data_IF_779860130355
#
_entry.id   IF_779860130355
#
_cell.length_a   1.000
_cell.length_b   1.000
_cell.length_c   1.000
_cell.angle_alpha   90.00
_cell.angle_beta   90.00
_cell.angle_gamma   90.00
#
_symmetry.space_group_name_H-M   'P 1'
#
loop_
_entity.id
_entity.type
_entity.pdbx_description
1 polymer ?
#
# COMPACT_ATOMS: atom_id res chain seq x y z
N UNK A 1 17.49 14.37 3.86
CA UNK A 1 16.73 12.97 3.54
C UNK A 1 16.06 12.41 2.18
N UNK A 2 15.56 11.79 1.60
CA UNK A 2 14.64 11.54 0.91
C UNK A 2 13.54 11.93 1.55
N UNK A 3 12.06 12.65 1.08
CA UNK A 3 10.39 12.25 1.82
C UNK A 3 9.83 12.14 0.31
N UNK A 4 8.62 11.33 0.54
CA UNK A 4 7.90 10.92 -0.80
C UNK A 4 7.22 12.04 -0.94
N UNK A 5 7.03 12.92 -2.77
CA UNK A 5 6.69 13.90 -3.13
C UNK A 5 5.11 13.59 -2.88
N UNK A 6 4.45 15.14 -2.77
CA UNK A 6 3.15 15.35 -2.75
C UNK A 6 2.58 14.61 -4.10
N UNK A 7 3.24 15.04 -4.97
CA UNK A 7 2.51 15.13 -6.05
C UNK A 7 2.62 13.13 -6.87
N UNK A 8 3.22 12.33 -5.74
CA UNK A 8 3.86 11.06 -5.59
C UNK A 8 2.88 10.48 -5.20
N UNK A 9 2.09 10.74 -3.98
CA UNK A 9 1.35 10.44 -3.01
C UNK A 9 -0.42 10.64 -3.80
N UNK A 10 -0.78 11.52 -4.27
CA UNK A 10 -1.58 12.48 -5.13
C UNK A 10 -1.79 11.22 -6.20
N UNK A 11 -0.87 11.10 -6.90
CA UNK A 11 -0.87 10.02 -8.29
C UNK A 11 -1.40 8.63 -7.09
N UNK A 12 -0.90 8.22 -6.43
CA UNK A 12 -1.20 6.89 -5.82
C UNK A 12 -2.40 6.82 -5.32
N UNK A 13 -2.67 7.74 -4.51
CA UNK A 13 -4.49 8.08 -4.78
C UNK A 13 -5.27 8.06 -5.80
N UNK A 14 -5.10 9.00 -6.97
CA UNK A 14 -5.87 8.72 -7.81
C UNK A 14 -5.81 7.83 -8.44
N UNK A 15 -4.83 6.77 -8.52
CA UNK A 15 -4.56 5.53 -8.88
C UNK A 15 -5.84 3.89 -8.15
N UNK A 16 -5.39 4.19 -6.77
CA UNK A 16 -5.97 3.21 -6.03
C UNK A 16 -7.87 3.67 -5.88
N UNK A 17 -7.74 4.88 -6.05
CA UNK A 17 -9.97 5.42 -6.46
C UNK A 17 -10.01 5.10 -7.51
N UNK A 18 -9.12 4.57 -8.45
CA UNK A 18 -9.87 4.71 -9.93
C UNK A 18 -10.21 3.97 -10.29
N UNK A 19 -9.96 2.54 -10.02
CA UNK A 19 -10.19 0.79 -10.17
C UNK A 19 -11.19 0.78 -9.05
N UNK A 20 -12.20 0.24 -9.88
CA UNK A 20 -13.45 0.13 -9.62
C UNK A 20 -13.89 -1.32 -10.42
N UNK A 21 -14.73 -2.29 -9.33
CA UNK A 21 -15.62 -2.79 -10.18
C UNK A 21 -16.62 -2.46 -10.72
N UNK A 22 -17.59 -3.70 -11.11
CA UNK A 22 -18.84 -3.76 -11.97
C UNK A 22 -20.24 -2.87 -11.18
N UNK A 23 -20.05 -2.74 -9.81
CA UNK A 23 -20.99 -2.74 -8.68
C UNK A 23 -20.33 -0.89 -7.78
N UNK A 24 -19.47 -0.54 -8.87
CA UNK A 24 -18.40 0.50 -7.75
C UNK A 24 -17.74 0.41 -6.79
N UNK A 25 -17.76 -0.70 -6.29
CA UNK A 25 -16.72 -0.77 -5.22
C UNK A 25 -15.53 -0.79 -5.71
N UNK A 26 -14.44 -0.32 -4.62
CA UNK A 26 -12.87 -0.11 -4.78
C UNK A 26 -12.18 -2.04 -4.93
N UNK A 27 -11.44 -1.80 -5.83
CA UNK A 27 -10.91 -3.19 -6.22
C UNK A 27 -9.41 -2.72 -5.52
N UNK A 28 -8.36 -1.78 -5.58
CA UNK A 28 -7.68 -1.90 -4.80
C UNK A 28 -7.43 -1.32 -3.38
N UNK A 29 -6.98 -2.70 -2.82
CA UNK A 29 -7.09 -2.42 -1.09
C UNK A 29 -5.82 -1.75 -0.99
N UNK A 30 -4.83 -1.83 -1.25
CA UNK A 30 -3.14 -1.62 -0.90
C UNK A 30 -3.07 -1.12 -2.10
N UNK A 31 -1.81 0.20 -1.77
CA UNK A 31 -0.88 0.65 -2.75
C UNK A 31 0.28 1.10 -2.05
N UNK A 32 1.17 0.64 -2.52
CA UNK A 32 2.68 1.41 -2.00
C UNK A 32 3.34 2.05 -3.04
N UNK A 33 4.13 3.10 -2.72
CA UNK A 33 6.04 3.36 -3.58
C UNK A 33 6.86 2.80 -2.80
N UNK A 34 7.90 2.43 -3.25
CA UNK A 34 9.05 2.20 -2.85
C UNK A 34 10.10 3.61 -2.61
N UNK A 35 10.60 4.10 -1.78
CA UNK A 35 11.62 5.39 -1.80
C UNK A 35 12.35 5.30 -0.93
N UNK A 36 13.57 6.60 -0.81
CA UNK A 36 14.65 6.02 -0.11
C UNK A 36 15.07 6.78 1.27
N UNK A 37 13.85 6.80 1.97
CA UNK A 37 13.38 7.60 3.21
C UNK A 37 12.88 6.69 4.53
N UNK A 38 11.88 7.05 5.34
CA UNK A 38 11.49 6.40 5.95
C UNK A 38 10.42 5.68 6.05
N UNK A 39 9.56 4.41 6.02
CA UNK A 39 8.22 4.13 5.89
C UNK A 39 7.24 5.42 6.19
N UNK A 40 6.33 5.48 5.61
CA UNK A 40 5.05 6.24 5.81
C UNK A 40 3.89 5.95 5.77
N UNK A 41 3.50 5.77 6.78
CA UNK A 41 1.80 5.00 6.48
C UNK A 41 0.98 6.31 6.30
N UNK A 42 0.04 6.81 5.38
CA UNK A 42 -0.83 8.07 5.10
C UNK A 42 -2.50 7.71 5.28
N UNK A 43 -2.63 6.98 4.60
CA UNK A 43 -4.14 6.29 5.48
C UNK A 43 -4.46 4.70 5.18
N UNK A 44 -5.33 4.26 5.90
CA UNK A 44 -5.66 2.61 5.24
C UNK A 44 -5.47 2.70 4.18
N UNK A 45 -4.61 1.15 3.88
CA UNK A 45 -4.43 0.71 2.26
C UNK A 45 -3.03 1.93 1.50
N UNK A 46 -2.22 2.83 2.55
CA UNK A 46 -1.61 3.55 1.08
C UNK A 46 -0.20 4.03 2.37
N UNK A 47 0.76 3.19 1.72
CA UNK A 47 2.15 3.51 2.25
C UNK A 47 2.94 3.66 1.31
N UNK A 48 4.14 4.78 1.96
CA UNK A 48 5.56 4.96 1.14
C UNK A 48 6.19 4.11 1.75
N UNK A 49 6.98 3.03 1.36
CA UNK A 49 8.10 1.82 2.19
C UNK A 49 9.25 2.25 1.53
N UNK A 50 10.20 1.99 2.68
CA UNK A 50 11.66 2.50 2.54
C UNK A 50 12.22 1.08 1.66
N UNK A 51 13.20 1.86 0.80
CA UNK A 51 13.84 0.60 0.08
C UNK A 51 15.15 1.74 -0.80
N UNK A 52 16.02 1.38 0.30
CA UNK A 52 17.97 1.11 -0.02
C UNK A 52 18.08 -0.11 -0.75
N UNK A 53 19.37 0.49 -1.84
CA UNK A 53 19.79 -0.35 -2.90
C UNK A 53 20.41 -1.61 -2.20
N UNK A 54 20.46 -1.27 -1.28
CA UNK A 54 21.61 -2.46 0.01
C UNK A 54 20.85 -3.49 0.97
N UNK A 55 19.15 -2.65 1.09
CA UNK A 55 18.42 -3.31 1.57
C UNK A 55 17.40 -4.01 1.47
N UNK A 56 17.43 -4.94 0.51
CA UNK A 56 16.54 -5.96 -0.46
C UNK A 56 15.79 -6.72 0.15
N UNK A 57 16.66 -7.35 0.97
CA UNK A 57 16.49 -7.99 2.04
C UNK A 57 15.04 -8.16 3.14
N UNK A 58 15.44 -6.55 3.91
CA UNK A 58 14.23 -6.21 4.70
C UNK A 58 13.46 -5.51 3.76
N UNK A 59 13.44 -5.18 2.84
CA UNK A 59 12.24 -4.85 2.24
C UNK A 59 11.40 -5.77 1.45
N UNK A 60 11.91 -7.06 1.19
CA UNK A 60 11.12 -8.10 0.82
C UNK A 60 10.37 -8.75 2.17
N UNK A 61 11.09 -8.54 3.51
CA UNK A 61 10.18 -9.36 4.69
C UNK A 61 9.41 -8.25 4.67
N UNK A 62 9.29 -6.93 4.89
CA UNK A 62 8.73 -5.66 5.23
C UNK A 62 7.12 -6.19 4.13
N UNK A 63 7.85 -6.16 2.85
CA UNK A 63 6.54 -6.36 2.06
C UNK A 63 5.70 -7.63 2.19
N UNK A 64 6.47 -8.91 2.60
CA UNK A 64 5.91 -9.96 3.12
C UNK A 64 4.76 -9.84 4.02
N UNK A 65 4.93 -8.91 4.72
CA UNK A 65 4.15 -8.73 6.35
C UNK A 65 3.41 -7.68 5.60
N UNK A 66 3.43 -6.79 5.23
CA UNK A 66 2.13 -6.12 4.51
C UNK A 66 1.43 -6.97 3.68
N UNK A 67 1.84 -7.41 2.58
CA UNK A 67 0.76 -8.33 1.85
C UNK A 67 0.16 -9.15 3.25
N UNK A 68 0.64 -10.12 3.51
CA UNK A 68 0.01 -10.75 5.30
C UNK A 68 -1.04 -9.99 5.21
N UNK A 69 -0.59 -9.10 6.06
CA UNK A 69 -1.61 -8.19 6.49
C UNK A 69 -2.68 -7.56 5.87
N UNK A 70 -2.89 -7.38 4.72
CA UNK A 70 -3.38 -6.73 3.96
C UNK A 70 -4.93 -8.08 3.61
N UNK A 71 -3.82 -9.12 2.96
CA UNK A 71 -4.53 -10.21 2.56
C UNK A 71 -5.42 -10.89 3.89
N UNK A 72 -5.28 -10.69 5.36
CA UNK A 72 -5.73 -11.22 6.72
C UNK A 72 -7.28 -10.07 6.47
N UNK A 73 -6.74 -8.64 6.55
CA UNK A 73 -7.93 -7.89 6.43
C UNK A 73 -8.90 -8.14 5.53
N UNK A 74 -8.41 -8.76 4.65
CA UNK A 74 -9.60 -8.47 3.26
C UNK A 74 -10.27 -9.98 3.47
N UNK A 75 -10.02 -10.79 3.51
CA UNK A 75 -10.52 -12.09 4.42
C UNK A 75 -11.28 -11.81 5.50
N UNK A 76 -11.07 -11.28 6.51
CA UNK A 76 -11.74 -10.56 7.75
C UNK A 76 -13.25 -10.18 7.45
N UNK A 77 -12.37 -8.94 6.24
CA UNK A 77 -13.75 -8.22 6.15
C UNK A 77 -15.16 -8.98 5.41
N UNK A 78 -14.74 -9.74 4.36
CA UNK A 78 -15.70 -10.64 3.97
C UNK A 78 -16.21 -11.53 4.49
N UNK A 79 -15.72 -12.14 5.44
CA UNK A 79 -16.42 -13.28 6.71
C UNK A 79 -17.26 -12.27 7.08
N UNK A 80 -16.94 -10.92 7.94
CA UNK A 80 -18.31 -10.34 8.50
C UNK A 80 -19.21 -9.93 8.02
N UNK A 81 -19.23 -10.01 6.14
CA UNK A 81 -20.70 -9.70 5.87
C UNK A 81 -21.24 -10.78 5.26
N UNK A 82 -21.05 -11.92 5.27
CA UNK A 82 -21.96 -13.16 5.23
C UNK A 82 -22.91 -13.94 6.91
#
# INVERSE_FOLDING_TARGET
MGKPKKVDIDKMHAYRDSIRDGMNNPVIQYVAIRYPGKTVNYTAGLTAVRAYPNEDEKLGMTLIEVLKMEINRCISSAISQG
#
